data_IF_290789906200
#
_entry.id   IF_290789906200
#
_cell.length_a   1.000
_cell.length_b   1.000
_cell.length_c   1.000
_cell.angle_alpha   90.00
_cell.angle_beta   90.00
_cell.angle_gamma   90.00
#
_symmetry.space_group_name_H-M   'P 1'
#
loop_
_entity.id
_entity.type
_entity.pdbx_description
1 polymer ?
#
# COMPACT_ATOMS: atom_id res chain seq x y z
N UNK A 1 45.25 -11.91 -15.53
CA UNK A 1 43.85 -11.41 -14.43
C UNK A 1 42.13 -11.29 -14.47
N UNK A 2 41.65 -12.37 -14.15
CA UNK A 2 40.05 -12.30 -13.79
C UNK A 2 40.00 -12.20 -12.25
N UNK A 3 39.32 -10.50 -12.34
CA UNK A 3 38.55 -10.32 -10.78
C UNK A 3 37.06 -11.59 -11.03
N UNK A 4 37.42 -12.36 -10.24
CA UNK A 4 35.71 -12.98 -10.09
C UNK A 4 35.28 -12.25 -9.59
N UNK A 5 34.08 -11.91 -9.48
CA UNK A 5 33.02 -11.35 -8.36
C UNK A 5 32.12 -12.31 -8.08
N UNK A 6 32.43 -12.25 -6.59
CA UNK A 6 32.02 -12.82 -5.84
C UNK A 6 30.88 -12.00 -5.21
N UNK A 7 29.49 -12.35 -5.06
CA UNK A 7 28.53 -11.28 -4.22
C UNK A 7 28.09 -12.24 -3.09
N UNK A 8 29.03 -11.11 -2.32
CA UNK A 8 28.64 -11.55 -0.82
C UNK A 8 27.79 -10.94 -0.13
N UNK A 9 26.53 -11.84 -0.47
CA UNK A 9 25.42 -11.15 0.30
C UNK A 9 24.75 -12.54 1.41
N UNK A 10 25.05 -13.06 2.61
CA UNK A 10 24.27 -13.65 3.03
C UNK A 10 22.75 -13.25 2.89
N UNK A 11 22.07 -13.06 2.70
CA UNK A 11 20.60 -13.17 2.71
C UNK A 11 19.71 -13.56 4.26
N UNK A 12 19.79 -12.46 5.62
CA UNK A 12 19.33 -12.91 6.56
C UNK A 12 17.97 -13.29 6.68
N UNK A 13 17.35 -14.28 6.83
CA UNK A 13 16.21 -15.15 6.42
C UNK A 13 15.36 -14.75 7.32
N UNK A 14 16.29 -14.32 8.83
CA UNK A 14 15.55 -13.72 9.67
C UNK A 14 14.78 -12.40 9.64
N UNK A 15 16.29 -11.26 8.84
CA UNK A 15 15.69 -9.80 8.73
C UNK A 15 14.54 -10.44 7.49
N UNK A 16 14.80 -10.62 6.45
CA UNK A 16 13.65 -10.68 5.45
C UNK A 16 12.90 -11.30 5.35
N UNK A 17 12.41 -12.86 6.90
CA UNK A 17 10.97 -13.23 7.19
C UNK A 17 9.99 -11.23 8.06
N UNK A 18 10.89 -11.09 8.49
CA UNK A 18 10.53 -9.78 9.49
C UNK A 18 10.28 -8.64 8.61
N UNK A 19 10.78 -8.35 7.66
CA UNK A 19 10.58 -7.33 6.39
C UNK A 19 9.51 -7.70 5.86
N UNK A 20 9.77 -8.84 5.00
CA UNK A 20 8.35 -9.19 3.91
C UNK A 20 6.61 -9.41 4.93
N UNK A 21 6.68 -9.65 6.30
CA UNK A 21 5.97 -9.65 7.21
C UNK A 21 5.01 -8.83 7.37
N UNK A 22 6.43 -7.01 7.82
CA UNK A 22 5.55 -6.02 7.76
C UNK A 22 5.13 -5.80 6.20
N UNK A 23 5.59 -5.74 5.07
CA UNK A 23 4.90 -5.08 3.89
C UNK A 23 3.66 -5.77 4.00
N UNK A 24 3.49 -7.41 4.13
CA UNK A 24 1.96 -7.58 3.93
C UNK A 24 0.91 -7.32 5.10
N UNK A 25 1.07 -6.89 6.08
CA UNK A 25 0.76 -6.18 7.02
C UNK A 25 0.33 -4.90 6.55
N UNK A 26 1.43 -4.47 5.58
CA UNK A 26 1.00 -3.11 5.47
C UNK A 26 0.01 -2.96 4.16
N UNK A 27 0.63 -3.56 3.68
CA UNK A 27 -0.18 -3.73 2.56
C UNK A 27 -1.95 -4.08 2.50
N UNK A 28 -2.13 -5.78 4.13
CA UNK A 28 -3.25 -5.30 4.41
C UNK A 28 -4.27 -3.78 4.73
N UNK A 29 -3.30 -3.70 5.77
CA UNK A 29 -3.79 -2.80 6.40
C UNK A 29 -4.24 -1.51 5.11
N UNK A 30 -3.35 -1.45 4.02
CA UNK A 30 -3.75 -0.47 2.98
C UNK A 30 -4.87 -0.58 2.35
N UNK A 31 -5.31 -1.80 1.99
CA UNK A 31 -6.24 -2.34 1.31
C UNK A 31 -7.23 -2.10 2.42
N UNK A 32 -7.63 -2.31 3.32
CA UNK A 32 -8.38 -2.21 4.65
C UNK A 32 -9.07 -1.01 4.70
N UNK A 33 -8.31 0.52 4.73
CA UNK A 33 -7.94 1.49 4.26
C UNK A 33 -9.17 1.90 3.22
N UNK A 34 -8.73 1.18 1.95
CA UNK A 34 -9.19 2.03 0.67
C UNK A 34 -10.65 1.39 0.66
N UNK A 35 -10.89 -0.44 1.06
CA UNK A 35 -12.55 -1.02 1.16
C UNK A 35 -13.06 0.12 2.24
N UNK A 36 -12.81 0.61 3.15
CA UNK A 36 -13.57 1.32 3.81
C UNK A 36 -13.80 2.41 3.62
N UNK A 37 -13.13 3.30 2.80
CA UNK A 37 -13.46 4.22 2.36
C UNK A 37 -14.91 4.09 0.85
N UNK A 38 -14.04 2.95 0.11
CA UNK A 38 -15.08 2.70 -1.26
C UNK A 38 -16.28 1.96 -0.61
N UNK A 39 -16.89 1.87 0.91
CA UNK A 39 -17.51 1.35 1.45
C UNK A 39 -18.26 -0.20 0.87
N UNK A 40 -17.13 -0.90 1.03
CA UNK A 40 -16.73 -2.08 0.97
C UNK A 40 -16.94 -2.78 2.36
N UNK A 41 -16.45 -1.94 3.32
CA UNK A 41 -16.26 -3.01 4.92
C UNK A 41 -17.36 -1.74 5.76
N UNK A 42 -17.82 -0.89 5.08
CA UNK A 42 -18.53 0.37 6.23
C UNK A 42 -19.24 1.28 5.94
N UNK A 43 -20.60 0.97 5.86
CA UNK A 43 -21.84 2.15 5.20
C UNK A 43 -21.09 3.89 5.18
N UNK A 44 -20.45 4.20 6.31
CA UNK A 44 -19.81 5.11 6.58
C UNK A 44 -18.95 5.75 5.99
N UNK A 45 -18.46 4.97 5.79
CA UNK A 45 -17.35 4.98 3.85
C UNK A 45 -17.94 5.54 3.06
N UNK A 46 -18.76 5.24 2.79
CA UNK A 46 -19.18 6.10 1.27
C UNK A 46 -19.66 7.25 1.51
N UNK A 47 -20.02 8.09 2.26
CA UNK A 47 -19.93 9.54 2.54
C UNK A 47 -18.40 10.36 2.75
N UNK A 48 -17.55 9.06 3.03
CA UNK A 48 -16.24 10.09 2.68
C UNK A 48 -15.92 9.86 1.57
N UNK A 49 -15.73 8.87 0.85
CA UNK A 49 -15.67 8.18 -0.85
C UNK A 49 -16.09 9.90 -1.39
N UNK A 50 -17.68 10.36 -1.50
CA UNK A 50 -18.21 10.89 -1.92
C UNK A 50 -17.35 12.44 -1.40
N UNK A 51 -17.72 12.77 -0.05
CA UNK A 51 -16.48 14.03 0.39
C UNK A 51 -15.43 14.24 -0.46
N UNK A 52 -14.85 13.14 -0.63
CA UNK A 52 -13.19 13.24 -1.40
C UNK A 52 -13.27 13.07 -3.19
N UNK A 53 -14.38 12.83 -3.34
CA UNK A 53 -14.61 12.43 -5.13
C UNK A 53 -14.84 14.13 -5.10
N UNK A 54 -15.59 14.56 -4.40
CA UNK A 54 -16.16 16.13 -4.36
C UNK A 54 -15.33 17.16 -4.57
N UNK A 55 -14.59 17.02 -3.71
CA UNK A 55 -13.46 17.58 -2.82
C UNK A 55 -12.72 17.61 -4.54
N UNK A 56 -11.77 16.31 -5.31
CA UNK A 56 -11.35 16.60 -5.97
C UNK A 56 -11.93 17.17 -7.37
N UNK A 57 -13.18 16.99 -7.78
CA UNK A 57 -14.19 18.23 -8.55
C UNK A 57 -14.05 19.65 -8.20
N UNK A 58 -13.66 19.72 -7.38
CA UNK A 58 -13.50 21.16 -6.49
C UNK A 58 -12.34 21.53 -6.75
N UNK A 59 -11.29 21.02 -6.89
CA UNK A 59 -9.66 21.20 -6.85
C UNK A 59 -9.91 21.51 -8.52
N UNK A 60 -10.59 20.83 -9.77
CA UNK A 60 -10.28 20.95 -10.87
C UNK A 60 -9.81 19.70 -11.52
N UNK A 61 -9.56 18.80 -10.84
CA UNK A 61 -8.54 17.39 -11.23
C UNK A 61 -9.86 16.22 -11.42
N UNK A 62 -8.87 15.40 -12.78
CA UNK A 62 -9.71 14.73 -13.55
C UNK A 62 -10.34 13.38 -12.45
N UNK A 63 -11.50 13.07 -12.47
CA UNK A 63 -12.27 12.04 -11.88
C UNK A 63 -12.36 10.30 -12.87
N UNK A 64 -11.96 10.48 -13.95
CA UNK A 64 -12.08 9.40 -14.92
C UNK A 64 -10.67 8.93 -15.57
#
# INVERSE_FOLDING_TARGET
>A
MALAYAPGSSVDTTRLAVISFAIVLFAMLALYLVGFDQGAISRSGMYMHELMHDGRHLLGLPCH
#
